data_IF_473690124811
#
_entry.id   IF_473690124811
#
_cell.length_a   1.000
_cell.length_b   1.000
_cell.length_c   1.000
_cell.angle_alpha   90.00
_cell.angle_beta   90.00
_cell.angle_gamma   90.00
#
_symmetry.space_group_name_H-M   'P 1'
#
loop_
_entity.id
_entity.type
_entity.pdbx_description
1 polymer ?
#
# COMPACT_ATOMS: atom_id res chain seq x y z
N UNK A 1 16.39 -12.75 20.38
CA UNK A 1 16.33 -13.21 19.57
C UNK A 1 16.41 -13.56 18.21
N UNK A 2 16.87 -14.39 17.48
CA UNK A 2 16.72 -14.36 16.49
C UNK A 2 15.56 -14.72 15.91
N UNK A 3 14.77 -15.04 16.29
CA UNK A 3 13.82 -15.64 15.79
C UNK A 3 12.95 -13.99 15.41
N UNK A 4 13.21 -13.40 15.32
CA UNK A 4 12.09 -11.69 14.71
C UNK A 4 12.85 -11.78 13.59
N UNK A 5 14.35 -12.13 13.73
CA UNK A 5 14.40 -11.64 11.72
C UNK A 5 14.46 -13.10 10.92
N UNK A 6 13.75 -13.85 11.44
CA UNK A 6 12.74 -14.51 10.65
C UNK A 6 11.84 -14.11 10.18
N UNK A 7 11.56 -13.05 10.50
CA UNK A 7 9.99 -13.06 9.55
C UNK A 7 10.27 -11.13 9.42
N UNK A 8 10.01 -11.35 7.68
CA UNK A 8 10.00 -9.99 7.26
C UNK A 8 8.80 -8.44 8.07
N UNK A 9 9.46 -7.17 8.14
CA UNK A 9 7.99 -7.11 8.45
C UNK A 9 6.98 -6.84 7.36
N UNK A 10 5.74 -6.25 7.75
CA UNK A 10 4.72 -6.56 7.11
C UNK A 10 5.08 -5.07 5.84
N UNK A 11 4.16 -5.55 4.76
CA UNK A 11 4.35 -4.56 4.21
C UNK A 11 3.43 -3.39 4.31
N UNK A 12 3.88 -2.31 4.25
CA UNK A 12 2.54 -1.17 4.69
C UNK A 12 2.02 -0.89 3.11
N UNK A 13 0.64 -0.45 3.39
CA UNK A 13 -0.01 0.13 2.00
C UNK A 13 -0.34 1.30 2.58
N UNK A 14 -0.51 2.42 2.20
CA UNK A 14 -1.38 3.64 3.02
C UNK A 14 -2.06 4.07 1.59
N UNK A 15 -3.52 4.33 1.91
CA UNK A 15 -4.55 4.29 1.27
C UNK A 15 -4.54 6.10 1.98
N UNK A 16 -4.88 7.26 0.87
CA UNK A 16 -5.39 8.57 1.47
C UNK A 16 -6.54 8.80 0.52
N UNK A 17 -7.93 9.11 1.11
CA UNK A 17 -8.56 9.00 0.64
C UNK A 17 -9.53 10.41 0.65
N UNK A 18 -10.86 10.67 -0.38
CA UNK A 18 -11.54 12.05 0.43
C UNK A 18 -12.81 11.33 0.18
N UNK A 19 -14.11 11.97 0.28
CA UNK A 19 -15.37 11.78 1.00
C UNK A 19 -15.79 11.54 -0.82
N UNK A 20 -16.92 10.68 -0.89
CA UNK A 20 -17.34 10.85 -2.54
C UNK A 20 -16.46 10.73 -3.74
N UNK A 21 -15.25 9.87 -3.47
CA UNK A 21 -14.88 9.26 -4.14
C UNK A 21 -14.55 8.18 -4.28
N UNK A 22 -15.43 7.83 -5.72
CA UNK A 22 -15.79 6.50 -6.26
C UNK A 22 -14.43 5.50 -6.47
N UNK A 23 -13.03 6.19 -6.82
CA UNK A 23 -12.03 5.68 -6.96
C UNK A 23 -11.55 4.75 -5.42
N UNK A 24 -11.92 6.08 -4.58
CA UNK A 24 -11.22 5.97 -3.12
C UNK A 24 -11.96 4.62 -2.48
N UNK A 25 -13.53 4.47 -3.02
CA UNK A 25 -14.32 3.09 -2.06
C UNK A 25 -13.55 2.26 -2.93
N UNK A 26 -13.18 2.07 -4.20
CA UNK A 26 -12.95 0.55 -5.15
C UNK A 26 -11.40 0.50 -4.24
N UNK A 27 -10.61 1.18 -4.48
CA UNK A 27 -9.82 1.08 -3.75
C UNK A 27 -9.93 0.29 -2.42
N UNK A 28 -10.28 1.40 -1.51
CA UNK A 28 -10.69 0.55 -0.72
C UNK A 28 -11.10 -0.77 -0.17
N UNK A 29 -12.04 -1.18 -1.01
CA UNK A 29 -12.63 -2.51 -1.02
C UNK A 29 -11.71 -3.24 -1.63
N UNK A 30 -10.96 -3.13 -2.83
CA UNK A 30 -9.68 -3.86 -3.08
C UNK A 30 -8.73 -4.71 -2.20
N UNK A 31 -8.04 -3.39 -1.50
CA UNK A 31 -7.02 -3.53 -0.42
C UNK A 31 -7.48 -3.79 0.53
N UNK A 32 -8.71 -3.82 1.55
CA UNK A 32 -9.26 -4.81 2.44
C UNK A 32 -8.81 -5.78 1.91
N UNK A 33 -10.09 -6.84 0.72
CA UNK A 33 -9.63 -8.36 0.43
C UNK A 33 -8.52 -8.42 0.46
N UNK A 34 -7.23 -7.68 -0.29
CA UNK A 34 -5.86 -8.06 -0.24
C UNK A 34 -5.10 -8.45 1.10
N UNK A 35 -5.50 -7.83 2.07
CA UNK A 35 -5.19 -7.39 3.13
C UNK A 35 -6.11 -8.81 3.92
N UNK A 36 -6.83 -9.25 3.47
CA UNK A 36 -7.80 -10.57 4.33
C UNK A 36 -6.68 -11.72 3.89
N UNK A 37 -6.47 -12.12 2.73
CA UNK A 37 -6.20 -12.90 1.74
C UNK A 37 -4.58 -13.05 2.15
N UNK A 38 -3.95 -11.73 2.36
CA UNK A 38 -2.41 -11.97 3.29
C UNK A 38 -1.95 -10.89 4.35
N UNK A 39 -2.13 -12.08 4.92
CA UNK A 39 -1.46 -11.39 6.60
C UNK A 39 -0.36 -10.65 6.99
N UNK A 40 0.64 -10.49 5.46
CA UNK A 40 1.63 -10.14 5.77
C UNK A 40 1.32 -8.77 5.01
N UNK A 41 0.45 -8.20 4.96
CA UNK A 41 -0.16 -6.38 4.40
C UNK A 41 -0.94 -5.94 5.55
N UNK A 42 -0.54 -4.72 5.80
CA UNK A 42 -0.85 -3.74 6.99
C UNK A 42 -1.37 -2.59 5.98
N UNK A 43 -2.84 -2.23 6.01
CA UNK A 43 -3.53 -1.34 5.48
C UNK A 43 -3.62 -0.16 6.56
N UNK A 44 -3.18 1.34 6.19
CA UNK A 44 -3.62 2.52 7.00
C UNK A 44 -4.72 3.20 6.11
N UNK A 45 -5.48 3.70 6.48
CA UNK A 45 -6.57 4.18 5.99
C UNK A 45 -6.25 5.96 6.27
N UNK A 46 -6.08 6.98 5.67
CA UNK A 46 -6.07 8.49 5.90
C UNK A 46 -6.77 9.20 4.76
N UNK A 47 -7.66 9.85 5.75
CA UNK A 47 -8.35 11.00 4.89
C UNK A 47 -7.55 11.80 4.99
N UNK A 48 -8.05 12.55 3.58
CA UNK A 48 -7.04 14.12 3.04
C UNK A 48 -6.96 14.81 3.78
N UNK A 49 -8.02 15.16 4.18
CA UNK A 49 -8.20 16.17 4.74
C UNK A 49 -7.65 16.00 6.57
N UNK A 50 -7.11 15.43 6.65
CA UNK A 50 -6.43 15.25 8.18
C UNK A 50 -4.73 15.55 8.32
N UNK A 51 -4.11 16.48 9.07
CA UNK A 51 -2.94 16.87 8.87
C UNK A 51 -1.92 15.70 8.13
N UNK A 52 -2.12 14.66 8.78
CA UNK A 52 -1.27 13.49 7.66
C UNK A 52 -1.58 12.94 6.03
N UNK A 53 -2.72 13.52 6.03
CA UNK A 53 -3.52 13.37 4.81
C UNK A 53 -2.74 14.78 3.89
N UNK A 54 -3.43 15.68 4.61
CA UNK A 54 -2.81 16.90 3.78
C UNK A 54 -0.93 16.83 3.48
N UNK A 55 -0.03 16.29 4.56
CA UNK A 55 1.26 16.25 4.47
C UNK A 55 1.90 15.11 3.27
N UNK A 56 0.75 14.18 3.21
CA UNK A 56 1.04 13.10 2.15
C UNK A 56 1.01 13.34 0.68
N UNK A 57 -0.51 14.51 0.63
CA UNK A 57 -0.68 15.23 -0.19
C UNK A 57 0.24 16.03 -1.03
N UNK A 58 0.89 17.05 0.24
CA UNK A 58 1.55 17.90 -0.46
C UNK A 58 3.03 17.38 -0.88
N UNK A 59 3.54 16.69 -0.41
CA UNK A 59 4.50 15.37 -0.35
C UNK A 59 4.63 15.36 -1.54
N UNK A 60 3.80 14.02 -2.23
CA UNK A 60 4.10 13.42 -3.72
C UNK A 60 2.69 13.98 -4.28
N UNK A 61 1.83 15.12 -4.21
CA UNK A 61 1.49 15.48 -5.43
C UNK A 61 0.59 14.91 -6.09
N UNK A 62 -0.11 14.08 -5.75
CA UNK A 62 -0.87 13.31 -6.53
C UNK A 62 -1.77 13.97 -7.54
N UNK A 63 -2.05 13.54 -8.70
CA UNK A 63 -2.87 13.91 -9.56
C UNK A 63 -4.36 14.33 -9.31
N UNK A 64 -4.63 12.94 -8.29
CA UNK A 64 -6.21 13.06 -8.04
C UNK A 64 -5.80 11.83 -6.80
N UNK A 65 -7.64 11.42 -6.15
CA UNK A 65 -7.61 10.60 -5.19
C UNK A 65 -7.78 9.22 -5.68
N UNK A 66 -7.96 8.35 -4.86
CA UNK A 66 -7.06 8.37 -3.95
C UNK A 66 -5.54 8.04 -4.54
N UNK A 67 -4.69 8.64 -3.21
CA UNK A 67 -3.06 8.31 -3.21
C UNK A 67 -2.55 7.09 -2.66
N UNK A 68 -2.41 6.15 -3.27
CA UNK A 68 -1.58 4.64 -2.78
C UNK A 68 0.16 4.83 -2.38
N UNK A 69 0.46 4.82 -1.39
CA UNK A 69 1.66 4.81 -1.09
C UNK A 69 2.04 3.29 -0.76
N UNK A 70 3.07 2.47 -1.29
CA UNK A 70 3.61 0.85 -0.45
C UNK A 70 5.21 1.51 0.23
N UNK A 71 4.97 0.97 1.60
CA UNK A 71 6.03 1.15 2.00
C UNK A 71 6.51 3.28 2.07
N UNK A 72 5.66 3.56 2.58
CA UNK A 72 5.88 4.62 2.51
C UNK A 72 5.86 5.95 1.02
N UNK A 73 6.50 4.82 -0.10
CA UNK A 73 6.32 5.27 -1.51
C UNK A 73 5.32 5.58 -2.53
N UNK A 74 5.48 6.54 -3.32
CA UNK A 74 4.30 6.52 -4.12
C UNK A 74 3.99 5.51 -5.09
N UNK A 75 2.92 4.99 -5.00
CA UNK A 75 2.44 4.01 -5.93
C UNK A 75 1.42 4.46 -7.10
N UNK A 76 0.30 4.42 -6.69
CA UNK A 76 -0.64 5.25 -7.33
C UNK A 76 -1.31 6.68 -7.11
N UNK A 77 -1.93 7.08 -7.78
CA UNK A 77 -3.06 7.85 -7.91
C UNK A 77 -4.23 7.69 -8.64
N UNK A 78 -5.19 7.85 -8.09
CA UNK A 78 -6.24 7.64 -8.95
C UNK A 78 -7.21 6.13 -9.08
N UNK A 79 -7.32 5.80 -10.22
CA UNK A 79 -8.25 4.30 -10.10
C UNK A 79 -6.60 3.38 -10.14
N UNK A 80 -7.35 2.52 -8.98
CA UNK A 80 -5.81 1.48 -8.37
C UNK A 80 -5.55 0.02 -9.18
N UNK A 81 -4.40 0.36 -10.11
CA UNK A 81 -3.76 -0.53 -10.48
C UNK A 81 -3.70 -1.59 -9.99
N UNK A 82 -4.62 -2.39 -9.71
CA UNK A 82 -4.43 -3.84 -9.14
C UNK A 82 -3.50 -5.11 -9.90
N UNK A 83 -3.48 -5.18 -10.96
CA UNK A 83 -2.33 -6.09 -11.79
C UNK A 83 -0.84 -5.58 -11.27
N UNK A 84 -0.72 -4.34 -11.22
CA UNK A 84 0.36 -3.95 -11.01
C UNK A 84 1.02 -3.92 -9.92
N UNK A 85 0.24 -3.73 -8.93
CA UNK A 85 0.21 -3.81 -7.14
C UNK A 85 0.63 -5.24 -6.94
N UNK A 86 -0.76 -6.12 -7.64
CA UNK A 86 -0.37 -7.67 -7.34
C UNK A 86 0.90 -7.72 -7.92
N UNK A 87 1.32 -7.70 -8.66
CA UNK A 87 3.00 -7.72 -9.14
C UNK A 87 4.18 -7.59 -8.21
N UNK A 88 3.86 -6.21 -7.85
CA UNK A 88 4.99 -5.58 -6.94
C UNK A 88 4.62 -6.78 -5.94
N UNK A 89 3.34 -6.87 -5.40
CA UNK A 89 3.74 -7.37 -3.67
C UNK A 89 4.03 -8.96 -4.56
N UNK A 90 3.89 -9.19 -5.54
CA UNK A 90 4.80 -10.85 -5.66
C UNK A 90 5.61 -11.01 -5.27
N UNK A 91 6.89 -9.62 -6.33
CA UNK A 91 8.02 -9.66 -6.24
C UNK A 91 8.48 -9.35 -4.51
N UNK A 92 8.05 -8.93 -4.14
CA UNK A 92 8.58 -8.10 -2.39
C UNK A 92 8.45 -9.82 -1.68
N UNK A 93 7.38 -10.40 -2.14
CA UNK A 93 7.13 -11.38 -1.27
C UNK A 93 8.29 -12.58 -1.46
N UNK A 94 8.77 -12.75 -2.71
CA UNK A 94 9.54 -13.73 -3.51
C UNK A 94 11.39 -13.00 -3.21
N UNK A 95 11.56 -11.79 -2.43
CA UNK A 95 12.54 -11.36 -2.45
C UNK A 95 12.28 -11.40 -1.20
N UNK A 96 11.67 -11.46 -0.16
CA UNK A 96 11.89 -11.63 1.22
C UNK A 96 11.98 -13.03 1.38
N UNK A 97 11.68 -14.16 0.74
CA UNK A 97 11.42 -15.57 1.26
C UNK A 97 13.02 -15.79 0.54
N UNK A 98 13.24 -15.35 -0.97
CA UNK A 98 14.43 -16.22 -1.35
C UNK A 98 15.31 -15.49 -1.62
N UNK A 99 15.51 -14.39 -1.03
CA UNK A 99 16.10 -13.52 -1.24
C UNK A 99 17.64 -14.17 -1.72
N UNK A 100 17.39 -14.37 -1.21
CA UNK A 100 18.76 -14.77 -1.37
C UNK A 100 19.24 -15.31 -2.54
N UNK A 101 18.87 -15.37 -2.87
CA UNK A 101 19.28 -15.83 -3.60
C UNK A 101 19.56 -15.25 -4.72
N UNK A 102 19.79 -15.23 -4.98
CA UNK A 102 19.73 -14.57 -6.24
C UNK A 102 20.94 -14.55 -6.68
N UNK A 103 20.60 -14.73 -5.50
CA UNK A 103 21.97 -14.20 -5.89
C UNK A 103 21.61 -14.52 -6.31
#
# INVERSE_FOLDING_TARGET
MSLDRALPPPTAITLVTAPGCHFCEDAHKTLTELTHRDPSLALQLVEAATPLGTALISEHRPAMNPLVLVDGRYFSAGRLPRRKLEALLARRESVAAGGVRNG
#
